data_IF_437179378378
#
_entry.id   IF_437179378378
#
_cell.length_a   1.000
_cell.length_b   1.000
_cell.length_c   1.000
_cell.angle_alpha   90.00
_cell.angle_beta   90.00
_cell.angle_gamma   90.00
#
_symmetry.space_group_name_H-M   'P 1'
#
loop_
_entity.id
_entity.type
_entity.pdbx_description
1 polymer ?
#
# COMPACT_ATOMS: atom_id res chain seq x y z
N UNK A 1 -19.60 22.45 -23.82
CA UNK A 1 -20.81 21.97 -24.35
C UNK A 1 -20.76 20.83 -25.30
N UNK A 2 -20.07 19.87 -25.14
CA UNK A 2 -19.68 18.91 -25.79
C UNK A 2 -19.71 17.33 -25.21
N UNK A 3 -19.82 17.48 -24.02
CA UNK A 3 -19.67 16.53 -22.95
C UNK A 3 -20.86 15.60 -23.18
N UNK A 4 -21.69 16.03 -23.84
CA UNK A 4 -23.35 15.28 -23.82
C UNK A 4 -23.75 14.07 -24.74
N UNK A 5 -22.78 13.64 -25.46
CA UNK A 5 -23.08 13.28 -26.74
C UNK A 5 -22.33 11.78 -26.68
N UNK A 6 -21.82 10.82 -25.42
CA UNK A 6 -21.02 10.07 -25.32
C UNK A 6 -22.03 9.19 -24.50
N UNK A 7 -23.17 9.43 -24.01
CA UNK A 7 -23.88 8.58 -22.64
C UNK A 7 -24.76 7.82 -22.93
N UNK A 8 -24.91 6.83 -24.41
CA UNK A 8 -25.98 6.55 -25.23
C UNK A 8 -25.71 5.05 -25.94
N UNK A 9 -24.47 4.32 -25.59
CA UNK A 9 -23.95 2.71 -26.23
C UNK A 9 -23.11 2.36 -25.14
N UNK A 10 -23.96 1.64 -24.33
CA UNK A 10 -23.59 0.56 -23.81
C UNK A 10 -24.18 -0.55 -22.52
N UNK A 11 -25.47 -0.57 -23.11
CA UNK A 11 -26.62 -1.55 -22.37
C UNK A 11 -26.54 -3.07 -22.96
N UNK A 12 -25.45 -3.57 -22.02
CA UNK A 12 -24.90 -5.26 -22.44
C UNK A 12 -23.90 -5.74 -22.08
N UNK A 13 -23.79 -5.65 -20.47
CA UNK A 13 -22.77 -6.87 -20.21
C UNK A 13 -22.50 -7.64 -20.66
N UNK A 14 -21.67 -7.60 -21.70
CA UNK A 14 -21.33 -9.07 -22.59
C UNK A 14 -21.05 -10.06 -21.97
N UNK A 15 -21.56 -11.24 -22.37
CA UNK A 15 -20.85 -12.64 -21.75
C UNK A 15 -19.61 -12.65 -21.12
N UNK A 16 -18.60 -11.94 -22.10
CA UNK A 16 -17.67 -12.02 -21.63
C UNK A 16 -16.78 -11.01 -20.53
N UNK A 17 -18.24 -9.87 -19.80
CA UNK A 17 -17.88 -9.18 -18.48
C UNK A 17 -17.10 -10.39 -17.10
N UNK A 18 -18.48 -11.76 -16.88
CA UNK A 18 -17.73 -12.33 -16.19
C UNK A 18 -16.63 -13.06 -16.19
N UNK A 19 -16.11 -13.90 -16.93
CA UNK A 19 -14.92 -14.42 -16.97
C UNK A 19 -13.55 -13.71 -16.89
N UNK A 20 -14.18 -12.23 -17.32
CA UNK A 20 -12.95 -11.02 -17.25
C UNK A 20 -12.54 -10.79 -16.00
N UNK A 21 -13.79 -10.32 -14.74
CA UNK A 21 -13.88 -10.30 -13.80
C UNK A 21 -13.59 -11.37 -12.51
N UNK A 22 -13.82 -12.65 -13.04
CA UNK A 22 -13.17 -13.74 -12.49
C UNK A 22 -11.91 -13.98 -12.13
N UNK A 23 -11.30 -13.56 -13.49
CA UNK A 23 -10.06 -14.03 -13.94
C UNK A 23 -8.96 -12.58 -13.08
N UNK A 24 -9.69 -11.61 -13.00
CA UNK A 24 -9.19 -10.39 -12.30
C UNK A 24 -9.33 -10.38 -11.07
N UNK A 25 -9.84 -10.97 -10.28
CA UNK A 25 -10.55 -11.28 -8.86
C UNK A 25 -9.36 -12.44 -8.27
N UNK A 26 -8.96 -13.50 -9.49
CA UNK A 26 -7.83 -14.20 -8.66
C UNK A 26 -6.52 -13.34 -8.77
N UNK A 27 -6.30 -12.87 -9.74
CA UNK A 27 -5.31 -12.41 -9.99
C UNK A 27 -4.63 -11.25 -8.65
N UNK A 28 -5.56 -10.66 -8.71
CA UNK A 28 -5.83 -9.57 -7.22
C UNK A 28 -6.14 -10.60 -6.25
N UNK A 29 -6.40 -11.70 -6.06
CA UNK A 29 -6.50 -12.27 -4.48
C UNK A 29 -5.57 -13.00 -4.36
N UNK A 30 -5.00 -13.41 -4.98
CA UNK A 30 -3.42 -13.27 -5.45
C UNK A 30 -2.46 -12.52 -5.09
N UNK A 31 -2.23 -11.50 -5.08
CA UNK A 31 -1.53 -10.32 -5.12
C UNK A 31 -1.41 -10.42 -3.98
N UNK A 32 -2.72 -10.16 -3.00
CA UNK A 32 -2.76 -9.85 -1.69
C UNK A 32 -2.19 -10.67 -0.78
N UNK A 33 -2.30 -12.24 -1.11
CA UNK A 33 -1.52 -13.22 -0.23
C UNK A 33 -0.79 -14.17 -0.95
N UNK A 34 0.20 -13.77 -1.92
CA UNK A 34 0.94 -14.82 -2.88
C UNK A 34 1.63 -16.19 -2.10
N UNK A 35 2.26 -16.10 -0.83
CA UNK A 35 2.00 -17.71 -0.54
C UNK A 35 1.05 -18.47 -0.26
N UNK A 36 0.17 -17.80 -0.33
CA UNK A 36 -0.90 -18.91 0.38
C UNK A 36 -1.69 -19.62 -0.75
N UNK A 37 -1.96 -19.15 -2.17
CA UNK A 37 -2.36 -19.88 -2.93
C UNK A 37 -1.57 -20.03 -3.88
N UNK A 38 -1.87 -21.66 -4.42
CA UNK A 38 -0.69 -22.63 -5.29
C UNK A 38 -0.01 -21.97 -6.26
N UNK A 39 1.21 -21.94 -5.42
CA UNK A 39 2.58 -21.20 -5.92
C UNK A 39 2.77 -21.91 -7.26
N UNK A 40 2.23 -21.84 -8.16
CA UNK A 40 2.23 -22.22 -9.89
C UNK A 40 2.14 -20.80 -10.54
N UNK A 41 3.38 -20.32 -10.72
CA UNK A 41 3.64 -19.20 -11.84
C UNK A 41 2.61 -19.17 -12.92
N UNK A 42 2.59 -20.67 -13.67
CA UNK A 42 2.17 -21.12 -14.88
C UNK A 42 0.70 -20.53 -14.80
N UNK A 43 0.03 -21.32 -13.80
CA UNK A 43 -1.20 -20.88 -13.57
C UNK A 43 -1.32 -19.75 -13.52
N UNK A 44 -0.84 -18.37 -12.94
CA UNK A 44 -0.89 -17.24 -12.71
C UNK A 44 -1.10 -16.65 -14.29
N UNK A 45 0.18 -16.79 -14.71
CA UNK A 45 0.78 -16.61 -16.59
C UNK A 45 -0.55 -16.81 -16.92
N UNK A 46 -1.25 -18.33 -17.20
CA UNK A 46 -2.49 -18.18 -17.74
C UNK A 46 -3.29 -17.36 -17.30
N UNK A 47 -3.62 -17.45 -15.90
CA UNK A 47 -4.98 -16.25 -15.74
C UNK A 47 -4.65 -14.76 -16.27
N UNK A 48 -3.14 -14.36 -15.89
CA UNK A 48 -3.62 -12.99 -16.63
C UNK A 48 -3.35 -12.77 -18.01
N UNK A 49 -3.25 -13.74 -18.92
CA UNK A 49 -3.39 -13.59 -20.20
C UNK A 49 -4.95 -14.41 -20.40
N UNK A 50 -5.51 -14.70 -19.77
CA UNK A 50 -6.73 -15.16 -20.16
C UNK A 50 -7.81 -13.69 -19.94
N UNK A 51 -7.36 -12.87 -18.42
CA UNK A 51 -7.96 -11.72 -18.30
C UNK A 51 -7.88 -10.58 -19.32
N UNK A 52 -6.76 -10.71 -20.02
CA UNK A 52 -6.12 -9.87 -20.79
C UNK A 52 -6.84 -9.84 -22.53
N UNK A 53 -6.91 -11.31 -22.28
CA UNK A 53 -7.92 -11.83 -23.59
C UNK A 53 -9.48 -11.18 -23.47
N UNK A 54 -9.94 -11.41 -22.33
CA UNK A 54 -11.14 -11.71 -21.72
C UNK A 54 -11.52 -9.71 -22.05
N UNK A 55 -10.53 -8.78 -21.38
CA UNK A 55 -10.55 -7.41 -20.98
C UNK A 55 -10.16 -7.01 -22.68
N UNK A 56 -9.42 -7.80 -23.47
CA UNK A 56 -9.19 -7.21 -25.02
C UNK A 56 -10.91 -7.08 -25.90
N UNK A 57 -10.95 -8.52 -25.39
CA UNK A 57 -12.31 -9.08 -26.28
C UNK A 57 -13.49 -7.73 -26.22
N UNK A 58 -14.13 -7.59 -24.45
CA UNK A 58 -14.89 -7.12 -24.06
C UNK A 58 -14.49 -5.19 -24.62
N UNK A 59 -13.77 -4.96 -24.69
CA UNK A 59 -13.23 -3.59 -24.34
C UNK A 59 -12.20 -3.04 -25.36
N UNK A 60 -12.27 -3.14 -26.12
CA UNK A 60 -10.88 -3.32 -27.19
C UNK A 60 -10.44 -2.13 -27.24
N UNK A 61 -11.02 -0.66 -27.80
CA UNK A 61 -10.42 0.71 -27.48
C UNK A 61 -9.72 0.75 -25.81
N UNK A 62 -10.63 0.66 -25.33
CA UNK A 62 -10.33 0.92 -23.95
C UNK A 62 -8.62 0.00 -23.35
N UNK A 63 -8.72 -0.92 -23.51
CA UNK A 63 -7.53 -1.81 -23.50
C UNK A 63 -6.15 -1.39 -23.70
N UNK A 64 -6.68 -0.98 -25.13
CA UNK A 64 -5.31 -0.35 -25.96
C UNK A 64 -4.98 0.92 -25.70
N UNK A 65 -6.19 1.90 -25.20
CA UNK A 65 -5.49 3.24 -25.01
C UNK A 65 -4.93 3.20 -23.22
N UNK A 66 -5.46 2.13 -22.83
CA UNK A 66 -4.48 2.47 -21.49
C UNK A 66 -3.46 1.37 -21.56
N UNK A 67 -3.00 0.35 -22.26
CA UNK A 67 -1.70 0.12 -22.55
C UNK A 67 -0.58 0.62 -23.34
N UNK A 68 -1.59 1.60 -24.28
CA UNK A 68 -0.15 2.77 -24.94
C UNK A 68 -0.02 4.28 -24.18
N UNK A 69 -0.68 3.74 -22.93
CA UNK A 69 -0.68 5.44 -22.03
C UNK A 69 0.58 5.38 -21.76
N UNK A 70 1.16 6.56 -21.91
CA UNK A 70 2.63 7.23 -21.57
C UNK A 70 2.76 6.33 -20.11
N UNK A 71 2.52 6.35 -18.94
CA UNK A 71 2.38 6.16 -17.86
C UNK A 71 2.74 4.29 -17.79
N UNK A 72 2.01 3.61 -18.59
CA UNK A 72 2.01 2.36 -18.39
C UNK A 72 3.06 1.64 -19.71
N UNK A 73 3.56 2.71 -20.57
CA UNK A 73 4.78 2.27 -21.07
C UNK A 73 6.14 2.72 -20.41
N UNK A 74 5.66 3.50 -19.43
CA UNK A 74 7.26 3.77 -18.57
C UNK A 74 7.04 2.76 -17.36
N UNK A 75 5.99 2.33 -16.79
CA UNK A 75 6.08 0.67 -16.03
C UNK A 75 6.16 -0.22 -16.65
N UNK A 76 6.02 -0.88 -17.99
CA UNK A 76 6.83 -1.87 -19.35
C UNK A 76 8.14 -1.62 -19.21
N UNK A 77 8.93 -0.45 -18.83
CA UNK A 77 9.97 -0.04 -19.12
C UNK A 77 10.96 -1.14 -18.26
N UNK A 78 10.23 -1.31 -16.81
CA UNK A 78 10.59 -1.45 -15.51
C UNK A 78 11.37 -3.19 -16.09
N UNK A 79 10.37 -4.20 -16.40
CA UNK A 79 11.00 -5.62 -16.86
C UNK A 79 11.59 -5.39 -17.78
N UNK A 80 11.83 -4.65 -18.88
CA UNK A 80 13.04 -4.23 -20.19
C UNK A 80 13.81 -3.99 -19.55
N UNK A 81 14.42 -3.27 -18.86
CA UNK A 81 15.74 -2.94 -17.84
C UNK A 81 15.63 -4.07 -17.37
N UNK A 82 15.04 -5.08 -16.30
CA UNK A 82 15.82 -6.21 -15.98
C UNK A 82 16.28 -6.96 -16.74
N UNK A 83 15.41 -7.06 -17.70
CA UNK A 83 15.91 -8.06 -19.12
C UNK A 83 17.44 -8.14 -19.44
N UNK A 84 17.46 -6.25 -19.86
CA UNK A 84 18.85 -6.08 -20.64
C UNK A 84 19.56 -6.59 -19.04
N UNK A 85 19.47 -6.26 -17.96
CA UNK A 85 20.87 -6.89 -17.10
C UNK A 85 20.77 -8.01 -16.61
N UNK A 86 19.38 -9.40 -17.21
CA UNK A 86 19.31 -10.60 -16.98
C UNK A 86 20.75 -10.53 -18.31
N UNK A 87 20.86 -10.25 -19.71
CA UNK A 87 21.26 -10.51 -20.18
C UNK A 87 22.51 -10.30 -20.08
N UNK A 88 22.97 -9.26 -19.70
CA UNK A 88 24.30 -9.00 -19.55
C UNK A 88 24.98 -9.88 -18.01
N UNK A 89 23.99 -10.48 -17.63
CA UNK A 89 24.46 -11.81 -16.85
C UNK A 89 24.78 -11.03 -15.00
N UNK A 90 24.34 -9.91 -14.84
CA UNK A 90 23.69 -9.29 -13.85
C UNK A 90 22.58 -9.29 -12.29
N UNK A 91 21.90 -10.02 -12.86
CA UNK A 91 20.83 -10.38 -12.27
C UNK A 91 20.00 -11.96 -12.90
N UNK A 92 19.51 -12.15 -12.08
CA UNK A 92 18.56 -13.72 -12.73
C UNK A 92 17.22 -12.81 -12.88
N UNK A 93 16.69 -13.08 -14.23
CA UNK A 93 15.66 -11.93 -14.37
C UNK A 93 14.55 -12.72 -13.64
N UNK A 94 13.79 -12.00 -13.03
CA UNK A 94 13.21 -12.87 -11.47
C UNK A 94 11.60 -12.21 -12.59
N UNK A 95 11.14 -12.81 -12.74
CA UNK A 95 9.58 -13.38 -13.01
C UNK A 95 8.17 -12.43 -12.69
N UNK A 96 8.63 -12.02 -11.20
CA UNK A 96 7.78 -11.50 -10.21
C UNK A 96 7.87 -10.23 -10.84
N UNK A 97 9.26 -9.69 -11.53
CA UNK A 97 8.95 -8.26 -11.95
C UNK A 97 8.33 -8.05 -12.60
N UNK A 98 7.65 -8.97 -13.65
CA UNK A 98 6.79 -9.11 -14.88
C UNK A 98 5.98 -8.74 -14.23
N UNK A 99 5.35 -8.93 -13.24
CA UNK A 99 3.68 -9.06 -12.39
C UNK A 99 3.04 -7.34 -12.16
N UNK A 100 4.06 -6.32 -12.10
CA UNK A 100 4.06 -5.10 -11.58
C UNK A 100 3.21 -4.26 -12.61
N UNK A 101 4.46 -4.13 -13.73
CA UNK A 101 3.58 -3.56 -14.74
C UNK A 101 2.10 -3.89 -15.01
N UNK A 102 1.58 -5.26 -14.99
CA UNK A 102 0.50 -5.83 -15.04
C UNK A 102 -0.38 -5.61 -14.07
N UNK A 103 -0.32 -5.43 -12.64
CA UNK A 103 -1.16 -5.23 -11.66
C UNK A 103 -1.68 -3.25 -12.41
N UNK A 104 -0.56 -2.82 -12.36
CA UNK A 104 -0.85 -0.93 -12.89
C UNK A 104 -1.89 -1.31 -14.34
N UNK A 105 -1.83 -2.00 -15.15
CA UNK A 105 -2.51 -2.21 -16.13
C UNK A 105 -4.21 -2.49 -16.11
N UNK A 106 -4.16 -3.77 -15.04
CA UNK A 106 -5.67 -4.18 -14.42
C UNK A 106 -6.06 -3.17 -13.55
N UNK A 107 -5.46 -1.95 -13.04
CA UNK A 107 -5.97 -0.99 -11.89
C UNK A 107 -6.59 0.13 -12.77
N UNK A 108 -5.87 0.83 -13.74
CA UNK A 108 -5.78 1.39 -14.81
C UNK A 108 -7.32 1.39 -15.53
N UNK A 109 -7.27 -0.54 -16.00
CA UNK A 109 -8.41 -0.92 -16.92
C UNK A 109 -9.44 -0.60 -16.30
N UNK A 110 -9.80 -1.06 -14.89
CA UNK A 110 -10.80 -0.83 -13.88
C UNK A 110 -11.24 0.69 -13.81
N UNK A 111 -10.45 1.63 -13.19
CA UNK A 111 -10.67 3.14 -13.14
C UNK A 111 -11.11 3.66 -14.21
N UNK A 112 -10.88 3.18 -15.37
CA UNK A 112 -11.48 3.64 -16.58
C UNK A 112 -12.43 3.48 -17.22
N UNK A 113 -12.54 2.26 -16.48
CA UNK A 113 -14.58 1.78 -16.92
C UNK A 113 -15.44 2.63 -17.01
N UNK A 114 -16.31 3.00 -17.07
CA UNK A 114 -17.57 3.77 -17.54
C UNK A 114 -18.58 3.17 -16.42
N UNK A 115 -18.72 1.81 -16.02
CA UNK A 115 -19.30 0.67 -15.13
C UNK A 115 -18.25 1.10 -14.18
N UNK A 116 -18.84 1.17 -13.61
CA UNK A 116 -18.46 1.14 -12.00
C UNK A 116 -18.85 -0.71 -11.20
N UNK A 117 -19.93 -0.89 -11.80
CA UNK A 117 -19.87 -2.43 -10.88
C UNK A 117 -19.13 -3.22 -11.07
N UNK A 118 -17.80 -3.28 -12.11
CA UNK A 118 -16.32 -4.03 -11.57
C UNK A 118 -15.82 -3.56 -10.83
N UNK A 119 -15.22 -2.24 -10.79
CA UNK A 119 -14.69 -1.99 -9.65
C UNK A 119 -15.46 -2.13 -8.47
N UNK A 120 -16.50 -1.82 -7.81
CA UNK A 120 -17.45 -1.77 -6.94
C UNK A 120 -17.04 -3.55 -6.19
N UNK A 121 -17.28 -4.53 -7.16
CA UNK A 121 -17.29 -5.60 -7.10
C UNK A 121 -15.78 -6.24 -6.77
N UNK A 122 -14.73 -6.17 -7.44
CA UNK A 122 -13.40 -6.12 -6.93
C UNK A 122 -12.79 -5.75 -5.71
N UNK A 123 -13.47 -4.65 -5.47
CA UNK A 123 -13.22 -3.72 -4.14
C UNK A 123 -13.43 -4.38 -3.26
N UNK A 124 -15.02 -5.08 -3.47
CA UNK A 124 -15.61 -5.47 -2.03
C UNK A 124 -14.61 -7.31 -1.85
N UNK A 125 -14.41 -7.88 -3.33
CA UNK A 125 -13.73 -8.80 -3.00
C UNK A 125 -12.19 -8.46 -2.32
N UNK A 126 -11.84 -8.09 -2.62
CA UNK A 126 -10.37 -7.96 -2.23
C UNK A 126 -10.14 -7.42 -1.06
N UNK A 127 -11.03 -6.28 -0.63
CA UNK A 127 -11.16 -5.84 0.92
C UNK A 127 -11.94 -6.85 2.06
N UNK A 128 -12.85 -8.03 1.43
CA UNK A 128 -13.37 -9.21 2.17
C UNK A 128 -12.20 -9.85 2.36
N UNK A 129 -11.49 -10.45 1.14
CA UNK A 129 -10.51 -11.31 1.90
C UNK A 129 -9.30 -10.68 2.61
N UNK A 130 -8.77 -9.83 2.32
CA UNK A 130 -7.88 -9.19 2.93
C UNK A 130 -8.14 -9.20 4.74
N UNK A 131 -9.83 -8.86 5.23
CA UNK A 131 -10.06 -8.83 6.56
C UNK A 131 -10.17 -10.33 7.21
N UNK A 132 -10.19 -11.17 5.91
CA UNK A 132 -10.40 -12.78 6.04
C UNK A 132 -8.74 -13.12 6.69
N UNK A 133 -7.93 -12.59 6.06
CA UNK A 133 -6.52 -12.80 6.27
C UNK A 133 -6.27 -11.78 7.58
N UNK A 134 -6.76 -10.68 7.84
CA UNK A 134 -6.55 -10.51 9.07
C UNK A 134 -6.82 -11.29 10.46
N UNK A 135 -8.28 -11.61 10.11
CA UNK A 135 -9.18 -12.49 11.08
C UNK A 135 -8.08 -14.21 11.31
N UNK A 136 -7.59 -14.24 9.76
CA UNK A 136 -6.83 -15.84 10.19
C UNK A 136 -5.42 -15.24 11.04
N UNK A 137 -4.52 -14.04 10.33
CA UNK A 137 -3.69 -13.73 11.10
C UNK A 137 -3.54 -13.56 12.45
N UNK A 138 -4.83 -13.26 13.04
CA UNK A 138 -5.32 -13.05 14.65
C UNK A 138 -4.70 -14.56 15.04
N UNK A 139 -6.00 -15.34 14.61
CA UNK A 139 -5.79 -16.78 15.01
C UNK A 139 -4.20 -17.75 15.00
N UNK A 140 -3.32 -17.11 14.04
CA UNK A 140 -2.09 -17.94 13.84
C UNK A 140 -1.23 -17.11 14.35
N UNK A 141 -1.50 -15.78 14.70
CA UNK A 141 0.01 -15.00 15.84
C UNK A 141 -0.51 -15.25 17.46
N UNK A 142 -1.75 -16.14 17.84
CA UNK A 142 -2.19 -16.25 19.31
C UNK A 142 -1.68 -17.60 19.36
N UNK A 143 -1.38 -19.06 18.35
CA UNK A 143 -0.66 -20.06 18.04
C UNK A 143 1.09 -19.77 18.25
N UNK A 144 1.37 -19.34 17.58
CA UNK A 144 3.12 -18.58 17.16
C UNK A 144 2.67 -17.28 16.48
N UNK A 145 3.51 -16.45 18.12
CA UNK A 145 3.68 -15.12 17.44
C UNK A 145 4.40 -14.87 16.75
N UNK A 146 5.46 -15.22 16.27
CA UNK A 146 6.73 -15.35 15.66
C UNK A 146 6.07 -15.18 13.83
N UNK A 147 4.83 -16.02 13.79
CA UNK A 147 4.69 -16.64 12.09
C UNK A 147 4.63 -15.74 11.38
N UNK A 148 4.53 -14.65 11.41
CA UNK A 148 4.35 -13.72 10.15
C UNK A 148 5.91 -12.96 9.99
N UNK A 149 6.33 -13.45 10.44
CA UNK A 149 8.29 -13.31 10.39
C UNK A 149 8.79 -14.48 9.47
N UNK A 150 8.34 -16.00 10.31
CA UNK A 150 8.77 -17.22 10.03
C UNK A 150 8.47 -17.08 8.47
N UNK A 151 6.95 -16.81 8.04
CA UNK A 151 6.48 -16.93 6.25
C UNK A 151 7.46 -15.97 5.64
N UNK A 152 8.31 -14.53 6.44
CA UNK A 152 9.02 -13.75 5.82
C UNK A 152 10.75 -14.73 5.27
N UNK A 153 10.99 -16.12 6.01
CA UNK A 153 12.22 -16.26 6.05
C UNK A 153 12.67 -16.74 4.98
N UNK A 154 11.53 -17.19 3.87
CA UNK A 154 12.14 -17.81 2.73
C UNK A 154 12.50 -18.99 2.69
N UNK A 155 12.70 -19.98 3.96
CA UNK A 155 13.18 -21.04 3.73
C UNK A 155 11.90 -21.94 3.22
N UNK A 156 11.72 -22.73 2.56
CA UNK A 156 10.17 -23.88 2.37
C UNK A 156 10.14 -24.62 3.44
N UNK A 157 10.89 -24.99 3.95
CA UNK A 157 11.29 -26.00 5.02
C UNK A 157 10.54 -25.44 6.31
N UNK A 158 10.40 -23.87 7.10
CA UNK A 158 9.98 -23.27 7.74
C UNK A 158 8.71 -22.99 7.82
N UNK A 159 8.58 -22.56 6.29
CA UNK A 159 7.27 -21.79 5.62
C UNK A 159 6.43 -22.36 5.06
N UNK A 160 6.41 -23.60 4.59
CA UNK A 160 5.10 -24.49 4.14
C UNK A 160 4.33 -25.15 5.32
N UNK A 161 4.66 -25.43 6.30
CA UNK A 161 3.82 -25.93 7.38
C UNK A 161 3.34 -24.53 8.16
N UNK A 162 3.45 -23.55 7.87
CA UNK A 162 3.01 -22.23 8.55
C UNK A 162 2.08 -21.55 7.41
N UNK A 163 2.35 -22.06 6.37
CA UNK A 163 1.51 -21.16 5.41
C UNK A 163 0.21 -21.43 4.96
N UNK A 164 -0.72 -20.92 4.83
CA UNK A 164 -2.11 -20.59 4.76
C UNK A 164 -2.69 -19.13 4.11
N UNK A 165 -4.11 -19.75 3.25
CA UNK A 165 -4.56 -18.94 2.42
C UNK A 165 -5.32 -17.44 3.61
N UNK A 166 -5.21 -17.76 4.64
CA UNK A 166 -6.00 -16.87 5.84
C UNK A 166 -4.56 -16.46 6.59
N UNK A 167 -3.29 -16.68 6.62
CA UNK A 167 -2.37 -16.11 6.96
C UNK A 167 -1.57 -15.08 6.54
N UNK A 168 -1.20 -13.75 7.02
CA UNK A 168 -0.80 -12.54 6.58
C UNK A 168 0.95 -12.70 6.84
N UNK A 169 1.56 -12.60 6.05
CA UNK A 169 3.28 -12.86 6.10
C UNK A 169 3.71 -11.25 6.81
N UNK A 170 4.92 -11.11 6.75
CA UNK A 170 5.56 -9.40 6.94
C UNK A 170 5.32 -8.56 6.09
N UNK A 171 4.93 -8.54 4.70
CA UNK A 171 4.01 -7.61 3.22
C UNK A 171 2.74 -7.24 4.22
N UNK A 172 2.21 -8.11 4.26
CA UNK A 172 0.81 -7.71 4.73
C UNK A 172 0.39 -6.98 5.74
N UNK A 173 1.61 -7.28 6.85
CA UNK A 173 1.57 -6.63 8.15
C UNK A 173 1.94 -4.96 7.61
N UNK A 174 2.93 -4.77 6.88
CA UNK A 174 2.95 -3.06 6.34
C UNK A 174 2.08 -3.08 5.25
N UNK A 175 1.47 -3.72 4.95
CA UNK A 175 0.42 -2.91 3.21
C UNK A 175 -0.79 -2.98 4.86
N UNK A 176 -1.35 -3.32 5.53
CA UNK A 176 -2.03 -3.08 6.74
C UNK A 176 -1.60 -2.28 7.10
N UNK A 177 -0.90 -1.58 7.74
CA UNK A 177 -0.43 0.22 8.25
C UNK A 177 -1.17 1.00 7.36
N UNK A 178 -1.01 0.85 6.13
CA UNK A 178 -1.25 2.11 5.21
C UNK A 178 -3.12 1.75 4.60
N UNK A 179 -3.20 0.54 4.58
CA UNK A 179 -4.85 0.44 4.75
C UNK A 179 -5.50 0.95 6.16
N UNK A 180 -5.24 0.35 7.55
CA UNK A 180 -6.14 1.28 8.27
C UNK A 180 -5.42 2.27 8.58
N UNK A 181 -4.55 3.10 8.04
CA UNK A 181 -4.32 4.78 7.83
C UNK A 181 -5.68 5.51 6.77
N UNK A 182 -5.41 4.50 5.94
CA UNK A 182 -6.75 5.00 5.10
C UNK A 182 -8.13 4.76 5.06
N UNK A 183 -8.18 3.64 6.04
CA UNK A 183 -9.78 3.38 6.85
C UNK A 183 -10.09 4.74 8.08
N UNK A 184 -9.13 5.01 8.48
CA UNK A 184 -8.89 6.16 9.85
C UNK A 184 -9.69 7.33 9.26
N UNK A 185 -8.62 7.58 7.80
CA UNK A 185 -9.23 8.79 7.37
C UNK A 185 -10.15 8.86 6.09
N UNK A 186 -10.75 7.76 6.03
CA UNK A 186 -12.14 7.23 5.61
C UNK A 186 -13.45 7.86 6.31
N UNK A 187 -13.53 7.48 7.62
CA UNK A 187 -14.43 7.62 8.39
C UNK A 187 -14.20 8.94 8.64
N UNK A 188 -13.31 9.46 9.50
CA UNK A 188 -12.86 10.68 9.32
C UNK A 188 -13.27 12.23 8.63
N UNK A 189 -13.02 11.60 7.27
CA UNK A 189 -13.27 12.70 6.33
C UNK A 189 -14.62 12.72 5.19
N UNK A 190 -15.11 11.53 5.62
CA UNK A 190 -16.36 11.18 4.62
C UNK A 190 -17.72 10.74 5.39
N UNK A 191 -17.51 10.83 6.84
CA UNK A 191 -18.08 10.36 7.62
C UNK A 191 -19.39 9.48 6.88
N UNK A 192 -19.25 8.01 6.68
CA UNK A 192 -19.99 7.41 6.26
C UNK A 192 -21.03 7.54 6.70
N UNK A 193 -22.48 6.41 6.72
CA UNK A 193 -23.28 6.15 7.42
C UNK A 193 -23.14 5.12 8.86
N UNK A 194 -24.17 5.16 9.83
CA UNK A 194 -23.82 4.87 11.33
C UNK A 194 -23.61 2.91 10.87
N UNK A 195 -23.81 2.31 10.32
CA UNK A 195 -23.95 1.29 10.01
C UNK A 195 -22.15 0.58 9.36
N UNK A 196 -21.37 1.50 8.29
CA UNK A 196 -20.52 1.67 7.68
C UNK A 196 -19.80 1.80 8.50
N UNK A 197 -20.03 2.83 9.18
CA UNK A 197 -18.92 3.84 10.14
C UNK A 197 -18.84 2.36 11.08
N UNK A 198 -19.63 1.77 11.49
CA UNK A 198 -19.06 0.73 12.70
C UNK A 198 -18.40 -0.37 12.16
N UNK A 199 -18.64 -0.87 10.34
CA UNK A 199 -18.20 -1.83 9.95
C UNK A 199 -17.03 -1.36 9.32
N UNK A 200 -16.68 0.09 9.34
CA UNK A 200 -14.78 0.36 8.90
C UNK A 200 -13.99 0.34 10.77
N UNK A 201 -14.88 1.03 11.33
CA UNK A 201 -13.95 0.78 12.84
C UNK A 201 -14.09 -0.26 13.37
N UNK A 202 -14.78 -1.58 13.24
CA UNK A 202 -14.78 -3.81 13.03
C UNK A 202 -12.87 -3.30 12.59
N UNK A 203 -12.97 -2.76 10.90
CA UNK A 203 -11.83 -3.39 10.38
C UNK A 203 -10.74 -2.42 10.73
N UNK A 204 -10.70 -1.21 11.38
CA UNK A 204 -9.56 -0.48 11.79
C UNK A 204 -9.29 -1.50 13.26
N UNK A 205 -10.13 -1.69 14.04
CA UNK A 205 -9.63 -2.22 15.57
C UNK A 205 -9.11 -3.46 15.06
N UNK A 206 -9.48 -4.68 14.29
CA UNK A 206 -9.04 -5.34 13.89
C UNK A 206 -7.27 -5.67 12.81
N UNK A 207 -7.42 -4.18 12.14
CA UNK A 207 -6.18 -4.08 11.57
C UNK A 207 -5.10 -3.91 12.99
N UNK A 208 -5.72 -3.06 13.71
CA UNK A 208 -4.69 -2.22 14.76
C UNK A 208 -4.42 -3.92 15.65
N UNK A 209 -5.37 -4.74 16.06
CA UNK A 209 -5.19 -5.76 16.56
C UNK A 209 -4.02 -6.65 16.07
N UNK A 210 -4.08 -7.17 14.79
CA UNK A 210 -2.77 -7.76 14.04
C UNK A 210 -1.43 -7.16 14.28
N UNK A 211 -1.71 -5.70 13.72
CA UNK A 211 -0.51 -5.10 14.04
C UNK A 211 0.54 -5.11 15.15
N UNK A 212 -0.46 -4.50 16.35
CA UNK A 212 -0.02 -5.10 17.63
C UNK A 212 0.72 -6.43 17.86
N UNK A 213 0.14 -7.40 17.70
CA UNK A 213 0.26 -8.72 18.16
C UNK A 213 1.22 -9.30 17.13
N UNK A 214 1.97 -8.87 16.18
CA UNK A 214 2.67 -8.99 14.84
C UNK A 214 4.33 -8.54 15.47
N UNK A 215 4.15 -8.10 16.49
CA UNK A 215 4.91 -7.26 16.76
C UNK A 215 6.56 -6.63 16.35
N UNK A 216 5.58 -5.93 15.25
CA UNK A 216 6.91 -5.27 14.49
C UNK A 216 6.64 -3.44 14.68
N UNK A 217 7.94 -3.07 15.21
CA UNK A 217 8.02 -1.78 16.19
C UNK A 217 7.55 -0.54 15.17
N UNK A 218 8.07 -1.08 14.17
CA UNK A 218 7.73 0.06 13.23
C UNK A 218 6.76 0.39 12.40
N UNK A 219 6.08 -1.12 12.21
CA UNK A 219 4.23 -1.20 11.65
C UNK A 219 3.43 -0.04 12.83
N UNK A 220 3.79 -0.51 14.04
CA UNK A 220 2.68 0.03 15.09
C UNK A 220 2.96 1.44 14.95
N UNK A 221 4.52 2.35 15.32
CA UNK A 221 5.02 3.28 14.89
C UNK A 221 4.27 4.21 13.81
N UNK A 222 4.19 3.52 12.48
CA UNK A 222 4.02 4.13 11.88
C UNK A 222 2.17 4.48 11.17
N UNK A 223 1.68 3.48 11.93
CA UNK A 223 0.00 3.53 11.76
C UNK A 223 -0.42 4.44 13.05
N UNK A 224 0.63 4.68 14.24
CA UNK A 224 -0.44 5.74 14.74
C UNK A 224 0.02 7.06 14.80
N UNK A 225 1.47 7.08 14.21
CA UNK A 225 2.34 8.43 13.46
C UNK A 225 1.06 9.10 12.63
N UNK A 226 1.28 8.22 11.28
CA UNK A 226 0.47 8.93 10.33
C UNK A 226 -1.38 8.44 10.57
N UNK A 227 -2.30 8.08 11.32
CA UNK A 227 -3.49 8.00 11.75
C UNK A 227 -3.25 9.22 12.29
N UNK A 228 -2.67 9.48 13.59
CA UNK A 228 -2.46 10.60 14.08
C UNK A 228 -2.20 12.46 12.84
N UNK A 229 -1.66 12.25 11.93
CA UNK A 229 -1.34 13.10 11.14
C UNK A 229 -2.49 13.33 10.40
N UNK A 230 -3.13 12.28 9.90
CA UNK A 230 -4.69 12.52 8.94
C UNK A 230 -6.07 12.91 10.21
N UNK A 231 -5.86 12.81 11.22
CA UNK A 231 -6.85 13.34 12.47
C UNK A 231 -6.38 14.55 12.62
N UNK A 232 -5.08 15.18 12.88
CA UNK A 232 -5.27 16.19 13.21
C UNK A 232 -5.01 17.61 11.73
N UNK A 233 -4.72 17.09 10.73
CA UNK A 233 -5.89 18.03 9.59
C UNK A 233 -7.45 18.32 9.81
N UNK A 234 -7.51 19.48 10.26
CA UNK A 234 -8.38 19.98 10.57
C UNK A 234 -8.87 20.94 9.05
N UNK A 235 -10.63 20.58 9.09
CA UNK A 235 -11.15 21.58 7.78
C UNK A 235 -10.94 23.40 7.95
N UNK A 236 -11.07 23.81 7.01
CA UNK A 236 -10.58 25.09 7.21
C UNK A 236 -11.67 25.63 7.62
N UNK A 237 -12.07 25.73 8.88
CA UNK A 237 -12.45 26.96 10.00
C UNK A 237 -11.76 27.39 11.26
N UNK A 238 -11.51 28.64 10.72
CA UNK A 238 -10.20 29.11 11.88
C UNK A 238 -10.48 29.10 13.13
N UNK A 239 -9.43 29.40 14.45
CA UNK A 239 -9.97 29.48 15.60
C UNK A 239 -9.51 28.30 16.07
N UNK A 240 -10.42 27.42 15.89
CA UNK A 240 -10.10 26.14 16.95
C UNK A 240 -9.10 24.91 16.36
N UNK A 241 -8.67 25.26 15.22
CA UNK A 241 -7.64 24.75 14.21
C UNK A 241 -6.24 24.85 14.77
N UNK A 242 -6.23 26.19 14.32
CA UNK A 242 -4.70 26.62 15.27
C UNK A 242 -4.62 26.31 16.70
N UNK A 243 -5.78 26.12 17.76
CA UNK A 243 -5.35 26.08 19.06
C UNK A 243 -5.11 24.55 19.01
N UNK A 244 -5.69 23.24 18.44
CA UNK A 244 -5.01 21.90 18.19
C UNK A 244 -3.68 21.95 17.67
N UNK A 245 -3.69 22.50 16.67
CA UNK A 245 -1.93 22.08 15.63
C UNK A 245 -1.00 22.80 17.20
N UNK A 246 -1.09 23.84 17.45
CA UNK A 246 -0.39 24.85 19.16
C UNK A 246 -0.36 23.64 19.92
N UNK A 247 -1.69 22.96 20.03
CA UNK A 247 -1.39 22.33 21.37
C UNK A 247 -1.12 20.62 21.37
N UNK A 248 -0.87 20.41 20.07
CA UNK A 248 -0.65 19.07 19.17
C UNK A 248 1.77 19.58 19.44
N UNK A 249 1.17 20.38 18.55
CA UNK A 249 2.85 21.40 18.89
C UNK A 249 3.69 21.23 20.22
N UNK A 250 2.85 21.74 20.91
CA UNK A 250 3.51 21.96 22.58
C UNK A 250 3.40 20.74 23.42
N UNK A 251 2.51 19.86 23.08
CA UNK A 251 2.49 18.46 23.29
C UNK A 251 3.86 17.49 23.05
N UNK A 252 4.57 17.57 21.55
CA UNK A 252 5.45 17.47 20.71
C UNK A 252 6.25 18.21 21.28
N UNK A 253 6.35 19.15 21.32
CA UNK A 253 7.37 19.81 21.87
C UNK A 253 7.87 18.73 23.73
N UNK A 254 6.97 18.36 24.46
CA UNK A 254 7.09 18.05 25.67
C UNK A 254 7.15 16.62 25.61
N UNK A 255 6.59 15.81 24.58
CA UNK A 255 6.36 14.39 24.74
C UNK A 255 8.19 14.33 24.08
N UNK A 256 8.33 14.80 22.93
CA UNK A 256 9.64 14.32 21.78
C UNK A 256 10.70 14.03 22.83
N UNK A 257 11.07 14.96 23.70
CA UNK A 257 11.88 14.89 24.85
C UNK A 257 12.51 13.73 25.78
N UNK A 258 10.91 13.81 26.23
CA UNK A 258 10.89 12.49 27.05
C UNK A 258 10.54 11.15 26.62
N UNK A 259 10.71 11.08 25.03
CA UNK A 259 9.60 9.96 24.48
C UNK A 259 10.77 8.38 24.53
N UNK A 260 12.22 8.58 25.15
CA UNK A 260 13.11 7.69 25.21
C UNK A 260 12.40 6.92 26.15
N UNK A 261 11.39 7.73 27.63
CA UNK A 261 11.26 7.04 29.12
C UNK A 261 10.37 5.99 28.55
N UNK A 262 9.69 6.87 27.83
CA UNK A 262 8.14 5.63 27.13
C UNK A 262 8.76 4.51 26.57
N UNK A 263 9.90 4.54 26.09
CA UNK A 263 10.60 3.18 25.60
C UNK A 263 11.17 2.45 26.66
N UNK A 264 11.47 3.28 26.98
CA UNK A 264 11.99 2.34 28.27
C UNK A 264 11.41 1.30 28.92
N UNK A 265 10.10 2.59 29.43
CA UNK A 265 8.98 1.98 30.26
C UNK A 265 8.09 0.73 30.11
N UNK A 266 8.10 0.81 28.09
CA UNK A 266 7.15 -0.08 27.86
C UNK A 266 8.23 -1.71 27.63
N UNK A 267 9.54 -1.63 27.39
CA UNK A 267 10.64 -2.04 27.66
C UNK A 267 10.65 -2.99 28.69
N UNK A 268 11.00 -2.34 30.26
CA UNK A 268 10.81 -2.99 31.06
C UNK A 268 9.35 -3.88 31.63
N UNK A 269 8.04 -3.37 31.27
CA UNK A 269 6.63 -3.89 31.23
C UNK A 269 6.30 -4.98 29.87
N UNK A 270 7.50 -5.53 29.27
CA UNK A 270 6.83 -6.25 28.40
C UNK A 270 7.19 -7.80 28.75
N UNK A 271 6.80 -8.70 28.53
CA UNK A 271 7.21 -9.99 28.83
C UNK A 271 8.06 -10.72 27.50
N UNK A 272 7.84 -10.04 26.60
CA UNK A 272 8.56 -10.42 25.80
C UNK A 272 10.13 -9.72 25.22
N UNK A 273 11.46 -10.88 25.50
CA UNK A 273 12.76 -10.28 25.81
C UNK A 273 13.17 -9.12 24.41
N UNK A 274 12.59 -10.12 23.03
CA UNK A 274 12.69 -9.25 22.15
C UNK A 274 12.12 -8.32 22.22
N UNK A 275 10.77 -7.59 22.45
CA UNK A 275 9.96 -6.31 22.56
C UNK A 275 11.15 -5.28 23.36
N UNK A 276 11.76 -5.90 24.54
CA UNK A 276 12.20 -5.22 25.12
C UNK A 276 13.31 -4.99 24.77
N UNK A 277 14.28 -5.54 24.45
CA UNK A 277 15.50 -5.26 23.51
C UNK A 277 15.09 -3.99 22.31
N UNK A 278 14.03 -4.27 21.62
CA UNK A 278 13.79 -3.62 20.46
C UNK A 278 12.99 -1.84 21.39
N UNK A 279 12.60 -2.20 22.34
CA UNK A 279 11.75 -0.90 22.98
C UNK A 279 13.24 -0.13 23.04
N UNK A 280 14.08 -0.84 24.37
CA UNK A 280 15.01 -0.14 24.76
C UNK A 280 16.13 0.22 23.90
N UNK A 281 16.34 0.14 22.54
CA UNK A 281 17.34 0.07 21.30
C UNK A 281 16.04 1.24 21.04
N UNK A 282 15.25 1.45 20.35
CA UNK A 282 14.62 2.69 20.50
C UNK A 282 14.72 4.24 21.41
N UNK A 283 14.68 3.37 22.57
CA UNK A 283 14.89 3.96 23.72
C UNK A 283 16.61 4.98 23.34
N UNK A 284 17.73 4.21 23.70
CA UNK A 284 18.71 4.49 23.23
C UNK A 284 19.30 5.25 22.13
N UNK A 285 18.32 5.24 21.01
CA UNK A 285 18.76 6.02 19.71
C UNK A 285 18.20 7.48 20.49
N UNK A 286 16.62 7.86 20.56
CA UNK A 286 15.80 8.79 21.02
C UNK A 286 16.69 9.70 22.55
N UNK A 287 17.56 8.93 23.33
CA UNK A 287 18.57 9.53 24.11
C UNK A 287 19.36 9.58 23.75
N UNK A 288 19.90 9.22 22.91
CA UNK A 288 21.30 10.15 22.04
C UNK A 288 22.36 8.87 22.94
N UNK A 289 22.15 7.89 23.47
CA UNK A 289 23.25 6.84 24.08
C UNK A 289 23.81 5.66 22.61
N UNK A 290 23.48 5.99 22.11
CA UNK A 290 23.76 5.62 20.52
C UNK A 290 23.37 4.11 19.77
N UNK A 291 23.86 3.46 19.04
CA UNK A 291 23.42 2.28 18.28
C UNK A 291 24.44 0.88 18.82
N UNK A 292 23.97 0.28 19.77
CA UNK A 292 24.57 -0.79 20.40
C UNK A 292 25.12 -1.98 19.13
N UNK A 293 26.44 -2.21 18.71
CA UNK A 293 26.90 -3.43 17.78
C UNK A 293 26.25 -4.67 18.01
N UNK A 294 25.73 -4.74 17.14
CA UNK A 294 24.85 -6.05 16.93
C UNK A 294 23.59 -6.18 17.33
N UNK A 295 22.91 -4.87 17.45
CA UNK A 295 21.74 -4.65 17.48
C UNK A 295 21.02 -4.42 16.01
N UNK A 296 19.57 -4.60 16.25
CA UNK A 296 18.59 -4.66 14.76
C UNK A 296 18.69 -3.57 13.87
N UNK A 297 19.05 -2.08 14.50
CA UNK A 297 19.45 -1.02 14.52
C UNK A 297 20.72 -1.15 13.79
N UNK A 298 21.88 -1.40 14.53
CA UNK A 298 23.35 -1.22 13.85
C UNK A 298 23.46 -2.26 12.49
N UNK A 299 22.51 -3.73 12.72
CA UNK A 299 22.74 -4.07 11.53
C UNK A 299 22.21 -3.78 10.39
N UNK A 300 20.98 -3.21 10.03
CA UNK A 300 19.97 -2.19 9.55
C UNK A 300 21.29 -1.13 8.67
N UNK A 301 21.88 -0.58 9.92
CA UNK A 301 23.20 0.78 9.56
C UNK A 301 24.30 0.04 8.83
N UNK A 302 24.42 -0.96 9.29
CA UNK A 302 25.70 -1.33 8.35
C UNK A 302 25.28 -2.05 6.83
N UNK A 303 23.90 -2.82 6.66
CA UNK A 303 23.61 -2.81 5.26
C UNK A 303 23.34 -1.69 4.52
N UNK A 304 22.67 -0.51 5.03
CA UNK A 304 22.60 0.94 4.24
C UNK A 304 24.37 1.38 3.98
N UNK A 305 25.06 1.22 4.53
CA UNK A 305 25.99 1.48 4.85
C UNK A 305 27.11 0.50 3.14
N UNK A 306 26.69 -0.76 3.62
CA UNK A 306 27.05 -1.24 2.12
C UNK A 306 26.38 -0.79 0.81
N UNK A 307 25.12 -1.06 0.82
CA UNK A 307 24.33 -0.67 -0.19
C UNK A 307 24.91 0.98 -0.78
N UNK A 308 24.95 1.96 0.06
CA UNK A 308 25.37 3.14 -0.57
C UNK A 308 27.33 2.84 -0.78
N UNK A 309 27.47 2.35 -0.08
CA UNK A 309 29.27 2.03 -0.66
C UNK A 309 29.37 1.27 -2.09
N UNK A 310 28.22 0.18 -2.21
CA UNK A 310 28.04 -0.42 -3.62
C UNK A 310 27.40 0.09 -4.55
N UNK A 311 26.77 1.19 -4.15
CA UNK A 311 26.39 2.39 -5.49
C UNK A 311 27.13 3.48 -5.63
N UNK A 312 28.03 3.75 -5.09
CA UNK A 312 29.31 5.01 -5.25
C UNK A 312 30.00 4.08 -5.76
N UNK A 313 30.82 2.38 -5.96
CA UNK A 313 31.63 1.95 -6.92
C UNK A 313 30.73 1.59 -8.29
N UNK A 314 29.61 1.43 -8.52
CA UNK A 314 29.00 1.58 -9.95
C UNK A 314 27.80 2.76 -9.74
N UNK A 315 27.85 3.93 -9.92
CA UNK A 315 26.32 4.76 -9.61
C UNK A 315 25.48 4.66 -10.76
N UNK A 316 26.30 4.56 -11.90
CA UNK A 316 24.84 4.88 -13.23
C UNK A 316 23.99 3.57 -13.08
N UNK A 317 24.67 1.93 -13.66
CA UNK A 317 23.92 0.88 -13.63
C UNK A 317 23.69 -0.04 -12.28
N UNK A 318 24.67 0.50 -11.38
CA UNK A 318 24.67 -0.67 -10.04
C UNK A 318 25.61 -2.10 -10.09
N UNK A 319 25.98 -2.59 -9.00
CA UNK A 319 26.67 -3.70 -9.14
C UNK A 319 25.86 -5.07 -9.81
N UNK A 320 24.38 -4.78 -9.87
CA UNK A 320 23.44 -5.80 -10.25
C UNK A 320 23.45 -7.05 -8.57
N UNK A 321 22.69 -7.69 -8.79
CA UNK A 321 21.76 -8.61 -7.94
C UNK A 321 22.53 -10.33 -7.61
N UNK A 322 23.24 -10.88 -8.85
CA UNK A 322 24.24 -12.06 -8.62
C UNK A 322 25.49 -12.00 -7.80
N UNK A 323 26.21 -10.99 -7.93
CA UNK A 323 27.61 -10.51 -7.27
C UNK A 323 27.35 -11.07 -5.63
N UNK A 324 26.10 -11.14 -4.98
CA UNK A 324 26.05 -11.27 -3.58
C UNK A 324 25.45 -12.77 -3.10
N UNK A 325 25.28 -13.94 -4.15
CA UNK A 325 25.01 -15.18 -4.17
C UNK A 325 26.26 -15.84 -4.53
N UNK A 326 27.57 -15.49 -4.37
CA UNK A 326 28.82 -15.88 -4.50
C UNK A 326 29.47 -16.28 -3.17
N UNK A 327 28.97 -18.03 -2.67
CA UNK A 327 29.02 -18.42 -1.47
C UNK A 327 30.87 -18.30 -0.70
N UNK A 328 32.02 -17.71 -1.27
CA UNK A 328 33.11 -17.71 -1.24
C UNK A 328 33.34 -16.80 -1.21
N UNK A 329 32.75 -15.61 -0.04
CA UNK A 329 33.47 -14.76 0.01
C UNK A 329 32.47 -14.10 1.26
N UNK A 330 32.65 -14.17 2.58
CA UNK A 330 31.88 -13.73 3.42
C UNK A 330 32.13 -11.84 3.17
N UNK A 331 31.53 -11.25 2.26
CA UNK A 331 31.70 -10.21 1.50
C UNK A 331 29.89 -9.62 2.57
N UNK A 332 30.11 -8.17 3.02
CA UNK A 332 29.19 -7.48 3.10
C UNK A 332 27.94 -7.85 3.15
N UNK A 333 27.35 -8.29 3.11
CA UNK A 333 25.66 -8.56 2.81
C UNK A 333 25.24 -6.82 2.29
N UNK A 334 24.96 -6.94 0.98
CA UNK A 334 24.03 -5.70 0.43
C UNK A 334 22.54 -6.16 -0.04
N UNK A 335 22.23 -5.10 0.29
CA UNK A 335 20.26 -5.20 0.16
C UNK A 335 19.72 -5.59 1.44
N UNK A 336 18.17 -6.11 1.58
CA UNK A 336 17.37 -6.63 2.38
C UNK A 336 16.94 -5.79 3.30
N UNK A 337 17.42 -4.54 3.40
CA UNK A 337 16.30 -3.55 3.83
C UNK A 337 15.60 -2.31 4.11
N UNK A 338 16.43 -1.78 2.67
CA UNK A 338 15.77 -0.60 2.42
C UNK A 338 15.78 -0.57 0.42
N UNK A 339 14.17 -0.87 0.21
CA UNK A 339 14.19 -0.30 -1.05
C UNK A 339 15.43 0.03 -1.68
N UNK A 340 15.12 1.33 -0.99
CA UNK A 340 15.55 2.74 -1.87
C UNK A 340 17.18 2.59 -1.94
N UNK A 341 18.05 2.25 -0.92
CA UNK A 341 18.89 2.46 -1.16
C UNK A 341 19.37 0.49 -1.53
N UNK A 342 18.52 -0.25 -1.88
CA UNK A 342 19.30 -1.30 -2.33
C UNK A 342 18.97 -1.30 -3.67
N UNK A 343 17.87 -0.68 -4.73
CA UNK A 343 18.19 -0.25 -5.61
C UNK A 343 19.04 0.49 -6.47
N UNK A 344 19.77 1.66 -5.45
CA UNK A 344 20.64 2.40 -5.51
C UNK A 344 21.50 1.49 -5.84
N UNK A 345 21.92 0.49 -5.49
CA UNK A 345 22.89 -0.40 -5.08
C UNK A 345 22.93 -1.38 -6.38
N UNK A 346 21.58 -1.72 -6.68
CA UNK A 346 21.56 -2.83 -7.37
C UNK A 346 21.99 -2.31 -9.11
N UNK A 347 20.61 -1.44 -8.94
CA UNK A 347 20.58 -0.83 -10.72
C UNK A 347 20.87 0.38 -11.02
N UNK A 348 21.64 0.89 -9.89
CA UNK A 348 22.31 2.47 -10.02
C UNK A 348 21.43 3.77 -10.21
N UNK A 349 22.20 4.42 -10.61
CA UNK A 349 20.81 6.10 -10.69
C UNK A 349 19.77 5.80 -11.85
N UNK A 350 19.82 4.89 -12.99
CA UNK A 350 19.35 4.36 -14.14
C UNK A 350 17.97 3.76 -13.95
N UNK A 351 17.97 2.55 -13.23
CA UNK A 351 16.61 1.95 -12.68
C UNK A 351 16.23 2.56 -11.72
N UNK A 352 17.28 2.87 -10.33
CA UNK A 352 16.18 3.77 -9.31
C UNK A 352 15.45 4.85 -9.90
N UNK A 353 16.03 5.73 -10.49
CA UNK A 353 15.07 6.82 -11.32
C UNK A 353 14.28 5.94 -12.03
N UNK A 354 14.13 5.22 -12.85
CA UNK A 354 12.92 4.63 -13.32
C UNK A 354 12.27 4.14 -12.35
N UNK A 355 12.41 3.50 -11.11
CA UNK A 355 11.27 2.97 -10.26
C UNK A 355 10.64 3.68 -9.27
N UNK A 356 10.96 4.56 -9.42
CA UNK A 356 10.78 5.77 -8.92
C UNK A 356 9.77 6.61 -9.17
N UNK A 357 10.09 7.34 -10.99
CA UNK A 357 9.40 7.30 -11.60
C UNK A 357 7.93 6.84 -12.42
N UNK A 358 7.94 5.00 -12.55
CA UNK A 358 6.58 4.64 -11.98
C UNK A 358 6.03 4.65 -10.84
N UNK A 359 6.42 4.66 -9.49
CA UNK A 359 6.15 5.26 -8.55
C UNK A 359 4.98 6.47 -8.39
N UNK A 360 5.77 7.52 -8.49
CA UNK A 360 5.35 8.77 -8.86
C UNK A 360 4.18 9.04 -9.40
N UNK A 361 4.56 8.79 -10.88
CA UNK A 361 3.60 8.89 -12.28
C UNK A 361 2.35 8.18 -11.95
N UNK A 362 2.43 7.07 -11.48
CA UNK A 362 1.06 5.98 -10.96
C UNK A 362 0.15 7.12 -10.03
N UNK A 363 0.80 7.25 -8.86
CA UNK A 363 0.71 8.38 -7.86
C UNK A 363 0.13 9.35 -8.21
N UNK A 364 0.06 10.22 -9.18
CA UNK A 364 0.00 11.34 -9.99
C UNK A 364 -1.50 11.45 -10.62
N UNK A 365 -1.36 10.22 -11.13
CA UNK A 365 -2.66 9.78 -12.38
C UNK A 365 -3.74 9.34 -11.16
N UNK A 366 -3.15 8.40 -10.37
CA UNK A 366 -4.51 8.54 -9.41
C UNK A 366 -4.92 9.68 -8.75
N UNK A 367 -4.21 10.19 -8.20
CA UNK A 367 -4.68 11.63 -7.43
C UNK A 367 -5.42 12.77 -8.13
N UNK A 368 -5.32 12.68 -9.71
CA UNK A 368 -6.14 13.13 -10.69
C UNK A 368 -7.76 13.06 -10.62
N UNK A 369 -8.09 11.68 -10.21
CA UNK A 369 -9.56 11.09 -10.41
C UNK A 369 -10.10 11.05 -8.80
N UNK A 370 -9.05 11.71 -7.57
CA UNK A 370 -9.85 12.05 -6.46
C UNK A 370 -10.24 13.35 -5.76
N UNK A 371 -11.06 13.58 -5.36
CA UNK A 371 -11.70 14.74 -4.45
C UNK A 371 -10.35 15.01 -3.61
N UNK A 372 -10.65 16.94 -3.17
CA UNK A 372 -9.34 17.05 -2.48
C UNK A 372 -9.30 16.29 -0.70
N UNK A 373 -10.30 15.95 -0.69
CA UNK A 373 -10.40 14.86 0.64
C UNK A 373 -9.18 13.77 0.27
N UNK A 374 -9.62 13.25 -0.48
CA UNK A 374 -8.89 11.86 -0.72
C UNK A 374 -7.49 12.20 -1.51
N UNK A 375 -7.68 13.27 -2.38
CA UNK A 375 -5.88 13.54 -2.63
C UNK A 375 -4.99 13.54 -1.55
N UNK A 376 -5.53 14.07 -0.29
CA UNK A 376 -4.70 14.64 0.95
C UNK A 376 -4.53 13.26 1.09
N UNK A 377 -5.61 12.76 1.88
CA UNK A 377 -5.81 11.29 2.47
C UNK A 377 -4.43 9.87 1.57
N UNK A 378 -4.60 9.73 0.17
CA UNK A 378 -3.96 9.56 -0.82
C UNK A 378 -2.48 9.62 -0.33
N UNK A 379 -2.23 10.76 -0.51
CA UNK A 379 -0.71 11.74 -0.15
C UNK A 379 -0.42 10.83 1.02
N UNK A 380 -0.90 11.04 2.21
CA UNK A 380 -0.34 10.49 3.45
C UNK A 380 0.19 9.35 3.32
N UNK A 381 -1.04 8.17 2.51
CA UNK A 381 -0.68 6.57 2.80
C UNK A 381 0.76 6.48 1.44
N UNK A 382 0.58 7.43 0.48
CA UNK A 382 1.92 7.42 -0.26
C UNK A 382 2.98 7.76 0.65
N UNK A 383 3.23 8.72 1.10
CA UNK A 383 4.40 8.87 1.66
C UNK A 383 4.22 7.81 3.31
N UNK A 384 3.58 7.25 3.50
CA UNK A 384 4.08 6.04 4.46
C UNK A 384 4.38 4.96 3.71
N UNK A 385 3.85 4.76 2.59
CA UNK A 385 4.69 3.62 1.75
C UNK A 385 5.81 4.11 1.37
N UNK A 386 6.87 5.09 0.86
CA UNK A 386 8.17 5.69 0.84
C UNK A 386 8.66 5.66 1.67
N UNK A 387 7.91 5.85 3.23
CA UNK A 387 9.15 5.78 4.53
C UNK A 387 8.84 4.37 4.36
N UNK A 388 7.81 3.28 4.40
CA UNK A 388 8.40 1.95 4.63
C UNK A 388 9.27 1.24 3.87
N UNK A 389 9.11 1.52 2.66
CA UNK A 389 10.44 1.19 1.96
C UNK A 389 11.40 1.54 2.03
N UNK A 390 11.83 2.92 2.51
CA UNK A 390 13.16 3.50 3.04
C UNK A 390 13.92 2.55 4.03
N UNK A 391 12.58 2.48 5.23
CA UNK A 391 13.62 1.81 6.32
C UNK A 391 13.20 -0.28 6.29
N UNK A 392 12.44 -0.28 5.21
CA UNK A 392 12.33 -1.96 4.78
C UNK A 392 12.37 -1.92 3.69
N UNK A 393 12.80 -3.87 3.15
CA UNK A 393 13.12 -4.37 1.82
C UNK A 393 11.62 -4.91 1.73
N UNK A 394 10.42 -3.98 1.56
CA UNK A 394 9.10 -4.47 1.32
C UNK A 394 8.71 -3.80 0.13
N UNK A 395 9.19 -4.06 -1.19
CA UNK A 395 8.48 -4.15 -2.71
C UNK A 395 7.64 -5.29 -2.91
N UNK A 396 6.27 -5.55 -2.66
CA UNK A 396 5.71 -6.69 -3.17
C UNK A 396 4.37 -6.52 -3.64
N UNK A 397 3.61 -7.31 -4.09
CA UNK A 397 2.69 -6.85 -4.80
C UNK A 397 1.08 -6.86 -3.06
N UNK A 398 0.79 -7.33 -1.75
CA UNK A 398 0.22 -6.54 -1.85
C UNK A 398 -0.05 -5.09 -1.10
N UNK A 399 1.18 -4.39 -1.32
CA UNK A 399 1.90 -2.86 -0.83
C UNK A 399 1.34 -2.27 -2.03
N UNK A 400 1.60 -2.86 -3.40
CA UNK A 400 1.29 -2.45 -4.64
C UNK A 400 -0.25 -2.05 -4.73
N UNK A 401 -1.12 -3.50 -4.15
CA UNK A 401 -2.27 -3.42 -4.53
C UNK A 401 -3.14 -2.64 -3.19
N UNK A 402 -2.68 -2.71 -2.33
CA UNK A 402 -3.55 -1.58 -1.20
C UNK A 402 -3.17 0.05 -1.97
N UNK A 403 -2.22 -0.08 -1.81
CA UNK A 403 -1.61 1.33 -2.37
C UNK A 403 -2.03 1.98 -3.94
N UNK A 404 -2.32 1.18 -4.76
CA UNK A 404 -2.82 1.43 -6.10
C UNK A 404 -3.90 1.04 -6.49
N UNK A 405 -4.58 0.46 -6.24
CA UNK A 405 -6.00 -0.20 -6.08
C UNK A 405 -6.77 -0.47 -4.94
N UNK A 406 -6.83 -0.64 -4.17
CA UNK A 406 -7.82 -0.92 -2.63
C UNK A 406 -8.24 0.59 -2.01
N UNK A 407 -7.03 1.35 -1.79
CA UNK A 407 -7.00 3.04 -1.25
C UNK A 407 -8.14 3.53 -2.37
N UNK A 408 -7.19 3.40 -2.96
CA UNK A 408 -7.66 4.75 -4.86
C UNK A 408 -9.07 3.91 -4.95
N UNK A 409 -9.69 2.61 -4.80
CA UNK A 409 -11.23 2.45 -5.02
C UNK A 409 -11.70 2.87 -4.43
N UNK A 410 -11.63 2.65 -2.94
CA UNK A 410 -12.12 2.87 -1.61
C UNK A 410 -12.91 4.73 -1.32
N UNK A 411 -12.05 5.27 -2.01
CA UNK A 411 -11.64 6.84 -1.91
C UNK A 411 -12.49 7.48 -3.34
N UNK A 412 -12.30 6.68 -4.48
CA UNK A 412 -12.92 7.32 -5.58
C UNK A 412 -14.91 6.95 -5.36
N UNK A 413 -14.74 5.60 -5.00
CA UNK A 413 -16.70 5.13 -4.30
C UNK A 413 -17.27 5.97 -3.43
N UNK A 414 -16.10 6.91 -2.86
CA UNK A 414 -17.03 7.50 -1.52
C UNK A 414 -17.13 8.77 -1.75
N UNK A 415 -16.45 9.42 -3.07
CA UNK A 415 -16.18 10.45 -3.70
C UNK A 415 -17.81 10.45 -4.05
N UNK A 416 -17.89 9.86 -4.97
CA UNK A 416 -19.17 9.97 -5.69
C UNK A 416 -20.37 9.74 -5.33
N UNK A 417 -20.21 8.51 -3.98
CA UNK A 417 -21.67 9.07 -2.99
C UNK A 417 -21.90 10.29 -2.69
N UNK A 418 -20.45 10.75 -2.08
CA UNK A 418 -21.25 12.22 -1.02
C UNK A 418 -21.67 13.34 -2.42
N UNK A 419 -20.25 13.28 -3.75
CA UNK A 419 -20.86 14.34 -4.58
C UNK A 419 -22.74 13.79 -5.21
N UNK A 420 -23.19 12.76 -4.90
CA UNK A 420 -24.43 12.49 -5.80
C UNK A 420 -25.15 13.02 -4.06
N UNK A 421 -24.86 13.18 -2.82
CA UNK A 421 -25.99 13.44 -1.61
C UNK A 421 -26.07 15.10 -1.94
N UNK A 422 -24.88 15.76 -1.82
CA UNK A 422 -24.70 17.22 -1.92
C UNK A 422 -25.33 17.56 -2.84
N UNK A 423 -25.61 17.05 -4.09
CA UNK A 423 -26.63 17.10 -5.11
C UNK A 423 -27.74 17.02 -4.72
N UNK A 424 -27.98 16.18 -4.02
CA UNK A 424 -29.51 15.76 -3.64
C UNK A 424 -30.22 16.79 -2.45
N UNK A 425 -28.98 17.33 -1.64
CA UNK A 425 -29.72 17.82 -0.75
C UNK A 425 -29.60 19.44 -1.43
N UNK A 426 -28.60 19.66 -1.82
CA UNK A 426 -28.86 20.90 -3.08
C UNK A 426 -29.98 21.11 -3.67
N UNK A 427 -30.61 19.76 -4.61
CA UNK A 427 -31.60 20.05 -4.95
C UNK A 427 -32.87 20.36 -3.78
N UNK A 428 -33.34 19.44 -3.17
CA UNK A 428 -34.06 19.28 -2.06
C UNK A 428 -33.95 20.91 -1.44
N UNK A 429 -32.86 21.89 -1.25
CA UNK A 429 -33.34 23.14 -0.64
C UNK A 429 -33.74 24.07 -1.56
N UNK A 430 -33.69 24.19 -3.24
CA UNK A 430 -34.38 24.45 -4.37
C UNK A 430 -35.59 24.50 -4.32
N UNK A 431 -36.31 23.72 -3.71
CA UNK A 431 -37.62 22.88 -3.79
C UNK A 431 -38.37 23.22 -3.27
N UNK A 432 -38.43 24.99 -2.11
CA UNK A 432 -39.67 24.84 -1.51
C UNK A 432 -40.43 25.83 -2.09
N UNK A 433 -41.71 25.65 -2.16
CA UNK A 433 -42.42 26.16 -3.22
C UNK A 433 -42.40 27.79 -2.49
N UNK A 434 -42.37 28.59 -3.45
CA UNK A 434 -43.05 30.01 -3.40
C UNK A 434 -44.19 30.09 -2.92
N UNK A 435 -44.58 29.27 -1.94
CA UNK A 435 -46.53 29.39 -1.75
C UNK A 435 -46.48 30.53 -0.23
N UNK A 436 -46.75 31.82 -0.12
CA UNK A 436 -46.79 32.26 0.45
C UNK A 436 -46.38 34.17 0.67
N UNK A 437 -46.47 34.11 -0.58
CA UNK A 437 -46.60 35.83 -0.55
C UNK A 437 -48.44 36.62 -0.34
N UNK A 438 -48.68 36.19 0.77
CA UNK A 438 -49.98 36.72 1.13
C UNK A 438 -50.30 38.33 0.58
N UNK A 439 -50.89 38.62 -0.25
CA UNK A 439 -50.68 40.51 -0.12
C UNK A 439 -50.78 40.89 0.59
N UNK A 440 -50.75 42.02 1.31
CA UNK A 440 -51.09 43.05 2.33
C UNK A 440 -52.02 44.01 1.50
N UNK A 441 -53.25 44.03 2.04
CA UNK A 441 -53.82 44.76 2.27
C UNK A 441 -53.61 46.02 2.97
#
# INVERSE_FOLDING_TARGET
METSKYIRQNKGCSFLCVPRELCAAFVLLWGINPESFLYNWAIYALVVLLWAGFAMASQWKLFWQTTLHPVMLLSFGWPVLLAMYAVAGRVEFPFHHLLMPIFYLMFWFYFSLEDRFSLKLLTFLTTAYYLLINVGTVFALRQNPDVSRLLANGDPAVTAPLASPLTGGYQHIYSLTMFTVALVGLIWYYRPKLLETIGWGMAVLLGLLVIVMSNYSFAILFVFAFSLLVLCRLPKRGGPATAVVLLCALAAMVILPNLYRVFYFIAENTDSLKMQLRFAEVGNLLSGAGITQGSDAGTRMKLYTASLKSFLSAPLFGIGDLILKTVDNPREIVGGHSIVCDYLAYYGLVGSVLFHSILVTNFARIEKILDRRGRFLYLVVFVLYYVQITVNAGYNEPLIEVLFLMVPALLVLNTERYGAQVSAVGASRYIRPRSAQQPLR
#
